data_IF_061168781941
#
_entry.id   IF_061168781941
#
_cell.length_a   1.000
_cell.length_b   1.000
_cell.length_c   1.000
_cell.angle_alpha   90.00
_cell.angle_beta   90.00
_cell.angle_gamma   90.00
#
_symmetry.space_group_name_H-M   'P 1'
#
loop_
_entity.id
_entity.type
_entity.pdbx_description
1 polymer ?
#
# COMPACT_ATOMS: atom_id res chain seq x y z
N UNK A 1 -27.27 -11.75 -9.81
CA UNK A 1 -25.44 -12.02 -9.76
C UNK A 1 -24.67 -11.16 -10.22
N UNK A 2 -24.12 -10.35 -9.82
CA UNK A 2 -23.07 -9.44 -10.48
C UNK A 2 -21.99 -10.27 -11.08
N UNK A 3 -22.37 -9.81 -12.36
CA UNK A 3 -21.13 -10.80 -12.95
C UNK A 3 -19.44 -10.23 -12.45
N UNK A 4 -18.54 -10.54 -11.53
CA UNK A 4 -17.43 -10.30 -11.26
C UNK A 4 -16.86 -10.16 -12.30
N UNK A 5 -15.83 -8.81 -12.18
CA UNK A 5 -15.15 -8.02 -12.93
C UNK A 5 -14.09 -8.98 -12.85
N UNK A 6 -13.35 -9.72 -11.61
CA UNK A 6 -11.96 -10.71 -11.91
C UNK A 6 -12.01 -11.59 -12.71
N UNK A 7 -10.80 -11.55 -13.22
CA UNK A 7 -10.09 -12.42 -13.42
C UNK A 7 -10.55 -13.98 -13.87
N UNK A 8 -10.67 -15.20 -14.18
CA UNK A 8 -10.91 -16.58 -13.81
C UNK A 8 -9.56 -17.07 -13.18
N UNK A 9 -8.31 -16.76 -14.14
CA UNK A 9 -7.13 -16.89 -13.65
C UNK A 9 -5.87 -15.74 -14.17
N UNK A 10 -5.04 -15.76 -12.89
CA UNK A 10 -3.78 -14.29 -13.33
C UNK A 10 -2.51 -14.69 -13.37
N UNK A 11 -1.78 -15.39 -14.71
CA UNK A 11 -0.72 -16.28 -14.55
C UNK A 11 0.23 -15.39 -13.80
N UNK A 12 -0.03 -13.99 -13.42
CA UNK A 12 1.10 -12.98 -13.54
C UNK A 12 1.00 -12.44 -11.92
N UNK A 13 -0.36 -12.73 -11.06
CA UNK A 13 -0.48 -12.72 -9.97
C UNK A 13 0.96 -13.07 -8.94
N UNK A 14 1.64 -12.93 -8.08
CA UNK A 14 2.44 -13.14 -7.22
C UNK A 14 1.37 -13.19 -5.94
N UNK A 15 1.47 -14.35 -5.37
CA UNK A 15 0.60 -14.66 -4.49
C UNK A 15 1.79 -14.61 -3.17
N UNK A 16 2.83 -14.23 -3.40
CA UNK A 16 4.02 -13.99 -2.57
C UNK A 16 4.52 -12.68 -2.10
N UNK A 17 4.41 -12.06 -3.19
CA UNK A 17 4.50 -10.32 -3.15
C UNK A 17 3.64 -9.68 -2.76
N UNK A 18 1.93 -10.35 -3.16
CA UNK A 18 1.04 -9.78 -2.96
C UNK A 18 -0.01 -10.51 -2.00
N UNK A 19 0.14 -10.86 -0.88
CA UNK A 19 -0.49 -11.86 0.36
C UNK A 19 -1.54 -11.27 0.86
N UNK A 20 -3.01 -11.10 0.52
CA UNK A 20 -4.30 -10.50 0.80
C UNK A 20 -4.43 -11.07 2.05
N UNK A 21 -4.08 -11.94 2.85
CA UNK A 21 -4.41 -12.70 3.80
C UNK A 21 -2.79 -12.26 5.04
N UNK A 22 -2.32 -11.01 5.04
CA UNK A 22 -1.68 -10.15 5.57
C UNK A 22 -1.94 -8.74 5.58
N UNK A 23 -1.42 -8.24 6.32
CA UNK A 23 -1.43 -6.19 5.78
C UNK A 23 -0.59 -6.13 4.59
N UNK A 24 -1.09 -5.21 3.94
CA UNK A 24 -0.24 -5.08 2.79
C UNK A 24 1.22 -4.02 3.13
N UNK A 25 2.40 -4.26 2.73
CA UNK A 25 3.33 -3.69 3.25
C UNK A 25 3.26 -2.14 2.23
N UNK A 26 3.26 -2.00 1.50
CA UNK A 26 2.95 -0.65 0.80
C UNK A 26 1.41 -0.54 0.33
N UNK A 27 0.99 0.11 0.64
CA UNK A 27 -0.20 0.71 -0.35
C UNK A 27 0.10 2.15 -0.55
N UNK A 28 0.85 2.16 -1.59
CA UNK A 28 1.40 3.25 -2.12
C UNK A 28 0.30 4.34 -2.08
N UNK A 29 0.16 5.96 -1.84
CA UNK A 29 -0.67 6.88 -2.05
C UNK A 29 -0.75 7.55 -2.97
N UNK A 30 0.15 7.29 -4.04
CA UNK A 30 0.05 7.59 -5.55
C UNK A 30 0.13 6.79 -6.45
N UNK A 31 0.68 5.20 -6.43
CA UNK A 31 0.14 4.48 -7.82
C UNK A 31 0.10 3.47 -7.52
N UNK A 32 -1.44 3.05 -7.30
CA UNK A 32 -1.99 1.33 -6.92
C UNK A 32 -1.09 1.16 -8.45
N UNK A 33 -0.14 0.23 -8.63
CA UNK A 33 0.06 -0.11 -10.36
C UNK A 33 -1.31 -1.19 -10.77
N UNK A 34 -1.58 0.03 -11.91
CA UNK A 34 -2.70 -0.84 -12.76
C UNK A 34 -1.87 -2.20 -13.54
N UNK A 35 -2.81 -3.29 -12.89
CA UNK A 35 -2.23 -4.50 -14.52
C UNK A 35 -3.45 -4.12 -15.05
N UNK A 36 -3.08 -3.35 -16.24
CA UNK A 36 -3.65 -3.05 -17.47
C UNK A 36 -3.89 -4.29 -18.11
N UNK A 37 -4.93 -5.14 -17.46
CA UNK A 37 -6.07 -5.78 -18.70
C UNK A 37 -6.20 -5.16 -19.43
N UNK A 38 -5.83 -5.86 -20.77
CA UNK A 38 -6.19 -5.56 -22.44
C UNK A 38 -5.04 -3.90 -22.96
N UNK A 39 -3.89 -3.60 -22.50
CA UNK A 39 -3.44 -3.08 -24.22
C UNK A 39 -2.33 -4.22 -24.34
N UNK A 40 -2.21 -4.49 -25.63
CA UNK A 40 -0.98 -5.18 -26.30
C UNK A 40 0.24 -3.66 -26.54
N UNK A 41 1.05 -3.89 -25.85
CA UNK A 41 2.40 -3.43 -26.06
C UNK A 41 3.78 -4.21 -26.57
N UNK A 42 4.40 -3.58 -27.18
CA UNK A 42 5.29 -4.28 -28.00
C UNK A 42 6.55 -4.75 -27.14
N UNK A 43 7.41 -5.43 -27.73
CA UNK A 43 9.19 -5.79 -27.09
C UNK A 43 9.52 -5.02 -27.30
N UNK A 44 9.74 -4.35 -25.56
CA UNK A 44 10.58 -3.34 -25.40
C UNK A 44 12.01 -4.25 -24.89
N UNK A 45 13.05 -4.13 -25.36
CA UNK A 45 14.49 -4.54 -24.80
C UNK A 45 14.40 -4.55 -23.07
N UNK A 46 15.10 -5.42 -22.85
CA UNK A 46 15.74 -5.90 -21.27
C UNK A 46 16.43 -4.85 -20.78
N UNK A 47 16.32 -4.19 -19.97
CA UNK A 47 17.06 -3.27 -18.81
C UNK A 47 18.20 -3.67 -17.97
N UNK A 48 18.72 -3.04 -18.05
CA UNK A 48 20.10 -4.02 -17.41
C UNK A 48 19.85 -3.79 -15.78
N UNK A 49 20.23 -5.65 -15.94
CA UNK A 49 20.08 -6.17 -13.71
C UNK A 49 21.34 -5.68 -12.93
N UNK A 50 20.72 -5.16 -12.37
CA UNK A 50 21.89 -4.71 -10.99
C UNK A 50 21.92 -5.41 -9.96
N UNK A 51 23.23 -5.74 -9.74
CA UNK A 51 23.46 -7.39 -9.23
C UNK A 51 23.11 -7.30 -7.43
N UNK A 52 22.96 -7.84 -7.42
CA UNK A 52 22.80 -8.68 -5.76
C UNK A 52 24.54 -8.32 -5.02
N UNK A 53 24.56 -8.21 -3.93
CA UNK A 53 25.54 -7.94 -3.09
C UNK A 53 26.37 -9.59 -2.89
N UNK A 54 25.40 -10.55 -2.81
CA UNK A 54 25.53 -11.77 -2.34
C UNK A 54 25.54 -12.96 -3.35
N UNK A 55 25.90 -12.64 -4.43
CA UNK A 55 26.65 -13.41 -5.31
C UNK A 55 28.33 -14.29 -5.25
N UNK A 56 28.01 -15.64 -4.98
CA UNK A 56 29.42 -16.48 -4.54
C UNK A 56 29.81 -16.70 -6.56
N UNK A 57 30.74 -16.15 -6.44
CA UNK A 57 31.83 -16.27 -7.26
C UNK A 57 31.15 -17.96 -8.20
N UNK A 58 30.58 -17.67 -10.07
CA UNK A 58 30.42 -19.29 -9.88
C UNK A 58 30.36 -19.13 -11.25
N UNK A 59 31.79 -19.16 -12.13
CA UNK A 59 32.52 -19.58 -13.64
C UNK A 59 31.16 -19.25 -14.58
N UNK A 60 31.75 -18.68 -15.65
CA UNK A 60 30.39 -18.43 -16.88
C UNK A 60 30.36 -19.59 -17.56
N UNK A 61 28.77 -19.75 -18.17
CA UNK A 61 28.24 -20.88 -18.37
C UNK A 61 29.03 -21.23 -20.05
N UNK A 62 29.97 -22.01 -19.92
CA UNK A 62 30.19 -22.63 -21.16
C UNK A 62 28.56 -23.21 -22.05
N UNK A 63 28.37 -22.77 -23.45
CA UNK A 63 27.10 -23.02 -24.13
C UNK A 63 26.68 -24.49 -24.27
N UNK A 64 25.71 -25.14 -23.73
CA UNK A 64 25.71 -26.66 -23.45
C UNK A 64 25.16 -26.70 -24.45
N UNK A 65 26.17 -27.12 -25.77
CA UNK A 65 25.59 -27.44 -27.05
C UNK A 65 25.02 -29.12 -26.74
N UNK A 66 24.49 -29.85 -26.14
CA UNK A 66 23.52 -30.64 -25.94
C UNK A 66 22.19 -30.34 -26.06
N UNK A 67 21.34 -31.71 -27.37
CA UNK A 67 20.37 -31.70 -27.65
C UNK A 67 19.89 -32.93 -26.67
N UNK A 68 18.76 -32.30 -26.04
CA UNK A 68 17.59 -32.92 -24.74
C UNK A 68 16.86 -34.10 -26.07
N UNK A 69 16.09 -33.60 -26.84
CA UNK A 69 15.49 -34.21 -27.65
C UNK A 69 15.88 -35.43 -28.71
N UNK A 70 17.52 -35.29 -28.99
CA UNK A 70 18.18 -35.98 -29.53
C UNK A 70 19.30 -36.66 -28.54
N UNK A 71 19.21 -36.79 -27.59
CA UNK A 71 20.38 -37.30 -26.64
C UNK A 71 21.84 -36.80 -26.96
N UNK A 72 22.17 -35.88 -27.09
CA UNK A 72 23.49 -35.75 -28.67
C UNK A 72 24.13 -34.40 -27.88
N UNK A 73 25.74 -34.28 -27.67
CA UNK A 73 26.34 -33.14 -27.45
C UNK A 73 27.01 -33.11 -28.61
N UNK A 74 27.45 -31.75 -28.91
CA UNK A 74 27.76 -31.34 -30.20
C UNK A 74 29.31 -30.57 -29.73
N UNK A 75 30.10 -31.01 -30.73
CA UNK A 75 31.62 -30.02 -30.27
C UNK A 75 31.69 -28.85 -30.87
N UNK A 76 30.49 -27.96 -31.15
CA UNK A 76 30.68 -26.67 -31.35
C UNK A 76 29.61 -25.97 -32.16
N UNK A 77 29.13 -24.92 -32.01
CA UNK A 77 27.82 -24.24 -31.58
C UNK A 77 27.16 -24.33 -33.62
N UNK A 78 28.21 -24.22 -34.33
CA UNK A 78 27.27 -24.08 -35.64
C UNK A 78 26.86 -25.46 -36.21
N UNK A 79 27.17 -26.71 -35.47
CA UNK A 79 26.30 -27.81 -35.82
C UNK A 79 25.31 -28.09 -35.26
N UNK A 80 25.38 -28.01 -33.72
CA UNK A 80 24.39 -27.68 -32.89
C UNK A 80 23.08 -26.79 -33.38
N UNK A 81 23.15 -25.71 -34.04
CA UNK A 81 22.35 -25.00 -34.33
C UNK A 81 21.39 -25.99 -35.94
N UNK A 82 23.10 -26.28 -36.70
CA UNK A 82 22.92 -26.68 -38.06
C UNK A 82 21.45 -28.43 -37.66
N UNK A 83 22.23 -28.85 -36.58
CA UNK A 83 21.11 -30.07 -35.88
C UNK A 83 19.90 -30.12 -35.45
N UNK A 84 19.78 -28.65 -35.19
CA UNK A 84 18.34 -28.17 -34.28
C UNK A 84 17.37 -27.91 -35.58
N UNK A 85 17.68 -27.75 -37.27
CA UNK A 85 16.85 -27.63 -38.32
C UNK A 85 16.98 -29.22 -38.76
N UNK A 86 17.64 -29.95 -38.73
CA UNK A 86 17.52 -31.52 -38.84
C UNK A 86 16.19 -32.25 -39.00
N UNK A 87 15.24 -33.21 -40.04
CA UNK A 87 14.13 -33.19 -39.90
C UNK A 87 14.12 -34.01 -38.81
N UNK A 88 15.28 -34.99 -38.76
CA UNK A 88 15.61 -36.26 -37.34
C UNK A 88 15.45 -35.60 -36.33
N UNK A 89 15.85 -34.43 -35.72
CA UNK A 89 15.99 -33.18 -34.98
C UNK A 89 14.55 -32.92 -34.52
N UNK A 90 13.58 -32.41 -35.51
CA UNK A 90 12.30 -31.80 -35.38
C UNK A 90 11.21 -33.02 -35.46
N UNK A 91 11.62 -34.16 -35.66
CA UNK A 91 10.67 -35.27 -35.74
C UNK A 91 10.29 -35.75 -34.48
N UNK A 92 11.63 -36.10 -33.53
CA UNK A 92 12.07 -36.43 -32.35
C UNK A 92 11.26 -35.40 -31.52
N UNK A 93 11.37 -34.28 -31.63
CA UNK A 93 11.10 -32.82 -31.07
C UNK A 93 9.55 -33.10 -30.92
N UNK A 94 9.00 -33.20 -31.85
CA UNK A 94 7.31 -33.73 -31.96
C UNK A 94 6.61 -34.80 -31.61
N UNK A 95 7.74 -35.67 -31.46
CA UNK A 95 7.80 -36.91 -30.74
C UNK A 95 7.38 -36.45 -29.14
N UNK A 96 7.50 -35.90 -28.47
CA UNK A 96 8.35 -35.16 -26.91
C UNK A 96 7.20 -33.98 -26.38
N UNK A 97 6.83 -33.39 -27.93
CA UNK A 97 5.78 -32.26 -27.62
C UNK A 97 4.98 -32.49 -28.39
N UNK A 98 3.27 -33.46 -28.37
CA UNK A 98 2.61 -33.40 -29.29
C UNK A 98 1.83 -31.79 -29.85
N UNK A 99 1.92 -31.76 -31.18
CA UNK A 99 1.32 -30.67 -31.41
C UNK A 99 0.12 -30.09 -30.71
N UNK A 100 0.18 -28.44 -30.65
CA UNK A 100 -0.47 -27.26 -30.49
C UNK A 100 -1.69 -27.28 -31.73
N UNK A 101 -2.38 -27.68 -31.62
CA UNK A 101 -3.64 -27.14 -32.71
C UNK A 101 -4.10 -25.62 -32.26
N UNK A 102 -4.10 -24.89 -33.44
CA UNK A 102 -4.61 -23.73 -33.69
C UNK A 102 -6.39 -23.92 -33.73
N UNK A 103 -6.85 -23.21 -33.58
CA UNK A 103 -8.15 -22.83 -32.49
C UNK A 103 -9.25 -23.18 -32.96
N UNK A 104 -9.61 -24.22 -32.62
CA UNK A 104 -11.08 -24.46 -32.53
C UNK A 104 -11.96 -24.00 -31.09
N UNK A 105 -12.61 -23.25 -31.47
CA UNK A 105 -13.95 -22.47 -30.42
C UNK A 105 -13.98 -24.00 -29.63
N UNK A 106 -14.22 -23.65 -28.34
CA UNK A 106 -14.67 -24.53 -27.16
C UNK A 106 -13.62 -25.44 -26.49
N UNK A 107 -12.38 -25.11 -26.29
CA UNK A 107 -11.95 -26.04 -25.12
C UNK A 107 -11.93 -26.01 -24.00
N UNK A 108 -12.35 -26.43 -23.19
CA UNK A 108 -12.44 -26.19 -21.95
C UNK A 108 -10.95 -26.34 -21.53
N UNK A 109 -10.47 -25.38 -20.79
CA UNK A 109 -9.19 -25.16 -19.95
C UNK A 109 -9.51 -26.13 -19.11
N UNK A 110 -8.54 -27.24 -19.21
CA UNK A 110 -8.23 -28.33 -18.10
C UNK A 110 -7.89 -27.33 -17.06
N UNK A 111 -8.68 -27.45 -16.37
CA UNK A 111 -9.05 -27.13 -14.58
C UNK A 111 -8.13 -27.37 -14.26
N UNK A 112 -6.78 -26.86 -13.38
CA UNK A 112 -6.09 -28.16 -11.97
C UNK A 112 -6.85 -28.59 -11.37
N UNK A 113 -6.60 -30.07 -11.34
CA UNK A 113 -7.39 -30.99 -10.32
C UNK A 113 -7.82 -30.34 -9.01
N UNK A 114 -6.55 -29.81 -8.14
CA UNK A 114 -6.81 -28.73 -7.36
C UNK A 114 -7.89 -27.71 -6.83
N UNK A 115 -8.05 -27.21 -8.47
CA UNK A 115 -9.12 -26.05 -8.47
C UNK A 115 -10.64 -26.96 -8.69
N UNK A 116 -10.70 -27.92 -9.18
CA UNK A 116 -12.09 -28.57 -9.53
C UNK A 116 -12.07 -29.00 -8.22
N UNK A 117 -11.54 -29.77 -7.31
CA UNK A 117 -11.23 -30.24 -5.75
C UNK A 117 -12.24 -29.04 -5.38
N UNK A 118 -11.05 -28.04 -4.93
CA UNK A 118 -11.74 -26.69 -4.39
C UNK A 118 -13.42 -26.41 -4.59
N UNK A 119 -13.64 -25.97 -5.88
CA UNK A 119 -14.74 -25.52 -6.51
C UNK A 119 -15.60 -26.63 -5.83
N UNK A 120 -15.45 -28.11 -6.01
CA UNK A 120 -16.45 -29.30 -5.70
C UNK A 120 -17.00 -29.06 -4.21
N UNK A 121 -15.54 -28.40 -2.95
CA UNK A 121 -15.91 -28.34 -2.30
C UNK A 121 -17.00 -26.87 -1.67
N UNK A 122 -16.84 -26.20 -2.37
CA UNK A 122 -17.32 -24.97 -1.86
C UNK A 122 -18.64 -25.20 -2.59
N UNK A 123 -19.20 -25.96 -3.24
CA UNK A 123 -20.35 -25.95 -3.55
C UNK A 123 -21.32 -27.30 -2.62
N UNK A 124 -20.17 -28.11 -2.01
CA UNK A 124 -21.01 -29.00 -0.97
C UNK A 124 -21.30 -27.98 0.19
N UNK A 125 -20.38 -27.05 0.61
CA UNK A 125 -20.50 -26.32 1.96
C UNK A 125 -21.42 -25.23 1.65
N UNK A 126 -22.40 -25.11 -0.26
CA UNK A 126 -23.43 -24.18 -0.14
C UNK A 126 -24.04 -25.11 0.38
N UNK A 127 -24.26 -25.92 0.15
CA UNK A 127 -25.96 -27.03 -0.02
C UNK A 127 -25.39 -27.74 1.68
N UNK A 128 -24.51 -27.53 2.54
CA UNK A 128 -24.37 -28.23 4.11
C UNK A 128 -25.42 -27.54 5.13
N UNK A 129 -25.93 -28.07 6.08
CA UNK A 129 -26.80 -27.55 7.04
C UNK A 129 -25.84 -27.66 7.73
N UNK A 130 -24.61 -27.72 8.32
CA UNK A 130 -23.73 -27.41 8.79
C UNK A 130 -22.92 -26.44 8.74
N UNK A 131 -23.34 -25.12 9.68
CA UNK A 131 -22.44 -23.50 9.19
C UNK A 131 -21.44 -23.74 9.63
N UNK A 132 -20.93 -24.56 10.71
CA UNK A 132 -19.41 -24.45 11.04
C UNK A 132 -18.67 -25.26 10.30
N UNK A 133 -18.99 -26.17 9.82
CA UNK A 133 -18.13 -26.50 8.69
C UNK A 133 -18.21 -26.11 7.21
N UNK A 134 -18.86 -25.28 6.59
CA UNK A 134 -19.31 -24.52 5.99
C UNK A 134 -18.10 -23.35 5.77
N UNK A 135 -18.44 -22.63 7.14
CA UNK A 135 -17.55 -21.26 7.17
C UNK A 135 -15.71 -21.56 7.64
N UNK A 136 -15.88 -22.96 7.86
CA UNK A 136 -14.49 -23.48 7.41
C UNK A 136 -14.09 -23.81 6.14
N UNK A 137 -14.82 -24.42 5.50
CA UNK A 137 -14.19 -24.60 3.92
C UNK A 137 -14.62 -23.14 3.26
N UNK A 138 -15.52 -22.64 3.50
CA UNK A 138 -15.16 -21.17 2.23
C UNK A 138 -14.22 -20.32 2.97
N UNK A 139 -13.09 -20.23 3.87
CA UNK A 139 -11.85 -19.14 4.44
C UNK A 139 -10.98 -20.48 3.85
N UNK A 140 -10.53 -22.05 3.93
CA UNK A 140 -9.88 -22.65 3.25
C UNK A 140 -9.48 -22.61 2.19
N UNK A 141 -10.97 -22.89 0.87
CA UNK A 141 -10.93 -22.79 0.22
C UNK A 141 -10.77 -21.52 -0.66
N UNK A 142 -10.68 -20.58 -0.12
CA UNK A 142 -10.33 -19.10 -0.58
C UNK A 142 -9.03 -19.21 -0.25
N UNK A 143 -8.22 -19.38 0.57
CA UNK A 143 -6.70 -19.42 0.48
C UNK A 143 -6.57 -20.64 -0.47
N UNK A 144 -6.21 -21.37 -1.01
CA UNK A 144 -6.53 -22.59 -1.84
C UNK A 144 -6.75 -22.08 -3.10
N UNK A 145 -7.50 -21.30 -3.55
CA UNK A 145 -7.75 -20.76 -4.79
C UNK A 145 -6.89 -19.67 -5.47
N UNK A 146 -6.76 -18.52 -3.75
CA UNK A 146 -5.69 -17.53 -4.46
C UNK A 146 -4.34 -17.53 -4.50
N UNK A 147 -3.74 -19.14 -3.41
CA UNK A 147 -2.44 -19.73 -3.89
C UNK A 147 -2.40 -20.22 -5.38
N UNK A 148 -3.42 -21.00 -5.79
CA UNK A 148 -3.84 -21.05 -7.48
C UNK A 148 -4.17 -19.96 -8.31
N UNK A 149 -3.78 -19.15 -7.72
CA UNK A 149 -3.70 -17.52 -8.62
C UNK A 149 -5.40 -17.28 -9.55
N UNK A 150 -6.49 -17.89 -8.89
CA UNK A 150 -7.63 -17.80 -9.33
C UNK A 150 -8.69 -16.89 -8.57
N UNK A 151 -8.24 -15.76 -8.79
CA UNK A 151 -8.81 -14.22 -7.89
C UNK A 151 -10.59 -14.06 -7.90
N UNK A 152 -11.11 -14.91 -9.24
CA UNK A 152 -12.66 -14.46 -9.26
C UNK A 152 -13.21 -15.50 -8.27
N UNK A 153 -12.88 -16.77 -8.06
CA UNK A 153 -13.00 -17.97 -7.09
C UNK A 153 -12.56 -17.45 -5.85
N UNK A 154 -11.94 -17.27 -5.42
CA UNK A 154 -11.50 -16.42 -4.30
C UNK A 154 -12.38 -15.91 -3.82
N UNK A 155 -12.46 -14.39 -4.13
CA UNK A 155 -13.58 -13.56 -4.07
C UNK A 155 -14.81 -13.87 -4.02
N UNK A 156 -15.45 -15.08 -4.84
CA UNK A 156 -16.59 -16.20 -5.01
C UNK A 156 -16.52 -16.98 -3.17
N UNK A 157 -15.78 -16.79 -2.70
CA UNK A 157 -15.24 -18.26 -1.67
C UNK A 157 -15.44 -17.04 -0.22
N UNK A 158 -14.72 -15.66 -0.50
CA UNK A 158 -14.52 -14.87 0.76
C UNK A 158 -15.96 -14.47 0.80
N UNK A 159 -17.15 -13.65 -0.55
CA UNK A 159 -18.17 -13.17 -0.45
C UNK A 159 -19.25 -14.05 0.13
N UNK A 160 -19.29 -15.57 -0.18
CA UNK A 160 -20.03 -16.70 0.58
C UNK A 160 -19.33 -17.05 1.93
N UNK A 161 -18.79 -16.44 2.31
CA UNK A 161 -18.49 -16.92 3.86
C UNK A 161 -18.70 -15.57 4.40
N UNK A 162 -18.45 -14.12 4.27
CA UNK A 162 -18.84 -13.04 4.63
C UNK A 162 -20.59 -13.36 4.73
N UNK A 163 -21.51 -13.66 3.63
CA UNK A 163 -22.94 -13.57 3.77
C UNK A 163 -23.12 -14.75 4.79
N UNK A 164 -22.51 -15.91 4.85
CA UNK A 164 -22.99 -16.76 5.57
C UNK A 164 -23.51 -16.31 7.01
N UNK A 165 -22.23 -15.49 7.35
CA UNK A 165 -21.75 -15.44 8.93
C UNK A 165 -22.70 -13.72 8.83
N UNK A 166 -22.91 -13.05 8.08
CA UNK A 166 -24.06 -12.12 8.24
C UNK A 166 -25.68 -12.42 8.08
N UNK A 167 -25.62 -13.55 7.44
CA UNK A 167 -26.98 -14.52 8.00
C UNK A 167 -27.33 -15.05 9.49
N UNK A 168 -25.85 -14.68 10.13
CA UNK A 168 -26.08 -14.89 11.76
C UNK A 168 -26.69 -16.62 11.93
N UNK A 169 -25.76 -17.55 11.03
CA UNK A 169 -25.99 -18.92 11.48
C UNK A 169 -26.25 -19.56 12.94
N UNK A 170 -26.20 -20.40 13.06
CA UNK A 170 -26.30 -21.31 14.43
C UNK A 170 -24.69 -22.33 13.83
N UNK A 171 -23.54 -21.86 15.09
CA UNK A 171 -22.57 -22.38 14.68
C UNK A 171 -21.77 -22.92 16.09
N UNK A 172 -20.43 -23.84 15.91
CA UNK A 172 -20.05 -23.99 17.80
C UNK A 172 -19.06 -23.28 17.82
N UNK A 173 -18.94 -21.90 17.08
CA UNK A 173 -17.94 -20.83 17.12
C UNK A 173 -18.52 -20.05 18.12
N UNK A 174 -17.40 -19.61 19.19
CA UNK A 174 -17.43 -18.49 19.91
C UNK A 174 -18.15 -17.12 18.91
N UNK A 175 -18.47 -15.91 19.47
CA UNK A 175 -18.87 -15.09 19.16
C UNK A 175 -17.44 -14.19 18.39
N UNK A 176 -16.21 -14.16 19.53
CA UNK A 176 -15.11 -14.01 19.02
C UNK A 176 -14.22 -14.20 17.47
N UNK A 177 -14.43 -15.81 17.94
CA UNK A 177 -14.50 -16.38 16.48
C UNK A 177 -14.78 -15.90 15.15
N UNK A 178 -16.54 -16.20 15.20
CA UNK A 178 -17.03 -15.75 14.35
C UNK A 178 -16.84 -13.88 13.58
N UNK A 179 -16.41 -13.28 14.68
CA UNK A 179 -16.29 -12.19 14.56
C UNK A 179 -14.53 -11.56 13.77
N UNK A 180 -13.51 -13.13 14.18
CA UNK A 180 -12.38 -12.69 13.85
C UNK A 180 -12.82 -13.38 12.23
N UNK A 181 -13.49 -14.34 12.25
CA UNK A 181 -13.58 -14.75 11.00
C UNK A 181 -14.31 -14.09 9.90
N UNK A 182 -15.19 -12.86 10.64
CA UNK A 182 -15.80 -12.50 9.19
C UNK A 182 -14.64 -10.71 8.76
N UNK A 183 -13.98 -10.54 10.15
CA UNK A 183 -13.13 -9.27 9.55
C UNK A 183 -11.96 -9.62 9.05
N UNK A 184 -11.33 -10.86 9.22
CA UNK A 184 -10.32 -11.53 8.42
C UNK A 184 -10.57 -11.67 6.77
N UNK A 185 -11.94 -12.31 6.54
CA UNK A 185 -12.77 -12.17 5.46
C UNK A 185 -12.62 -11.05 4.93
N UNK A 186 -13.46 -9.72 5.24
CA UNK A 186 -13.16 -8.81 4.80
C UNK A 186 -11.86 -8.49 4.58
N UNK A 187 -11.12 -8.16 5.21
CA UNK A 187 -9.47 -7.69 4.85
C UNK A 187 -8.78 -8.35 3.45
N UNK A 188 -9.20 -9.43 3.87
CA UNK A 188 -8.51 -10.35 2.24
C UNK A 188 -9.12 -9.94 1.11
N UNK A 189 -10.63 -9.69 1.38
CA UNK A 189 -11.68 -9.43 0.24
C UNK A 189 -11.15 -8.10 -0.02
N UNK A 190 -11.21 -6.95 0.63
CA UNK A 190 -10.92 -5.62 0.34
C UNK A 190 -9.50 -5.81 0.10
N UNK A 191 -8.37 -6.42 0.47
CA UNK A 191 -7.22 -6.41 -0.37
C UNK A 191 -7.07 -6.79 -1.79
N UNK A 192 -7.90 -8.01 -2.20
CA UNK A 192 -7.87 -8.34 -3.21
C UNK A 192 -8.57 -7.78 -4.50
N UNK A 193 -9.39 -6.61 -4.06
CA UNK A 193 -10.47 -5.37 -4.91
C UNK A 193 -9.44 -4.79 -5.27
N UNK A 194 -8.49 -4.37 -3.86
CA UNK A 194 -7.56 -3.22 -4.41
C UNK A 194 -6.74 -4.11 -5.59
N UNK A 195 -5.91 -5.11 -5.86
CA UNK A 195 -4.97 -5.61 -6.29
C UNK A 195 -5.45 -5.36 -7.88
N UNK A 196 -7.12 -5.58 -7.72
CA UNK A 196 -7.76 -5.69 -9.28
C UNK A 196 -8.62 -4.26 -9.65
N UNK A 197 -8.03 -2.93 -8.00
CA UNK A 197 -8.38 -1.61 -8.48
C UNK A 197 -10.02 -1.49 -8.86
N UNK A 198 -10.60 -2.34 -8.02
CA UNK A 198 -11.87 -1.94 -7.40
C UNK A 198 -12.08 -1.43 -6.45
N UNK A 199 -11.42 -0.01 -6.40
CA UNK A 199 -11.70 0.45 -5.10
C UNK A 199 -12.73 1.00 -4.27
N UNK A 200 -13.95 1.60 -4.82
CA UNK A 200 -14.83 1.83 -4.16
C UNK A 200 -15.95 0.72 -3.20
N UNK A 201 -15.40 -0.76 -3.91
CA UNK A 201 -15.79 -1.90 -3.37
C UNK A 201 -15.12 -2.25 -2.23
N UNK A 202 -13.50 -2.07 -2.46
CA UNK A 202 -12.43 -2.49 -1.40
C UNK A 202 -12.82 -1.29 -0.53
N UNK A 203 -12.87 0.09 -0.99
CA UNK A 203 -13.10 0.92 0.63
C UNK A 203 -14.04 0.82 1.51
N UNK A 204 -15.43 0.35 0.89
CA UNK A 204 -16.55 -0.07 1.42
C UNK A 204 -16.06 -1.36 2.46
N UNK A 205 -15.53 -2.24 2.11
CA UNK A 205 -15.07 -3.62 2.85
C UNK A 205 -14.32 -3.26 3.44
N UNK A 206 -13.14 -2.43 3.54
CA UNK A 206 -11.95 -2.13 4.21
C UNK A 206 -13.01 -1.22 6.35
N UNK A 207 -14.09 -0.24 5.53
CA UNK A 207 -14.56 0.32 6.38
C UNK A 207 -15.65 -0.30 7.39
N UNK A 208 -16.17 -1.10 6.82
CA UNK A 208 -16.64 -2.83 7.51
C UNK A 208 -16.07 -3.61 8.21
N UNK A 209 -14.86 -3.98 7.90
CA UNK A 209 -13.97 -4.65 8.96
C UNK A 209 -13.52 -3.64 10.21
N UNK A 210 -12.99 -2.76 9.50
CA UNK A 210 -13.33 -1.20 11.01
C UNK A 210 -14.28 -1.40 11.83
N UNK A 211 -15.22 -1.29 11.55
CA UNK A 211 -16.70 -1.11 12.21
C UNK A 211 -17.42 -2.68 12.56
N UNK A 212 -16.84 -3.41 12.03
CA UNK A 212 -17.10 -4.79 12.96
C UNK A 212 -16.35 -5.12 13.66
N UNK A 213 -15.16 -4.83 13.83
CA UNK A 213 -14.23 -5.58 14.98
C UNK A 213 -13.71 -4.43 15.98
N UNK A 214 -12.96 -3.43 15.46
CA UNK A 214 -13.04 -2.45 15.90
C UNK A 214 -13.83 -1.34 16.74
N UNK A 215 -15.20 -1.23 16.06
CA UNK A 215 -16.17 -0.24 16.11
C UNK A 215 -16.23 1.11 15.97
N UNK A 216 -15.15 1.43 14.76
CA UNK A 216 -15.20 2.81 13.71
C UNK A 216 -16.26 2.87 13.37
N UNK A 217 -17.47 3.33 13.90
CA UNK A 217 -19.00 3.04 12.83
C UNK A 217 -18.21 4.41 11.72
N UNK A 218 -18.60 3.47 10.47
CA UNK A 218 -18.70 4.28 8.62
C UNK A 218 -19.26 5.35 9.20
N UNK A 219 -20.28 5.72 9.72
CA UNK A 219 -21.39 6.79 9.59
C UNK A 219 -21.12 8.09 10.63
N UNK A 220 -19.63 7.86 11.46
CA UNK A 220 -19.23 8.89 12.29
C UNK A 220 -17.96 8.83 11.78
N UNK A 221 -16.98 8.28 11.16
CA UNK A 221 -15.75 8.60 10.62
C UNK A 221 -16.37 9.50 9.42
N UNK A 222 -17.05 9.26 8.33
CA UNK A 222 -17.66 10.27 7.17
C UNK A 222 -18.28 11.11 7.48
N UNK A 223 -18.79 11.36 8.72
CA UNK A 223 -19.40 12.76 9.40
C UNK A 223 -18.28 13.73 10.07
N UNK A 224 -16.87 13.18 10.28
CA UNK A 224 -16.11 13.53 10.73
C UNK A 224 -15.16 14.52 9.02
N UNK A 225 -14.81 13.28 8.32
CA UNK A 225 -14.38 14.04 7.06
C UNK A 225 -15.47 14.77 6.02
N UNK A 226 -16.95 14.38 6.62
CA UNK A 226 -16.96 15.58 5.35
C UNK A 226 -16.87 17.22 6.46
N UNK A 227 -16.69 17.56 7.55
CA UNK A 227 -16.15 18.52 8.02
C UNK A 227 -14.62 18.92 8.28
N UNK A 228 -14.26 18.16 7.82
CA UNK A 228 -12.54 18.11 8.01
C UNK A 228 -11.72 19.98 7.33
N UNK A 229 -12.59 20.64 6.73
CA UNK A 229 -12.08 21.65 6.19
C UNK A 229 -12.30 22.73 7.01
N UNK A 230 -13.06 22.55 8.14
CA UNK A 230 -13.95 23.43 9.14
C UNK A 230 -13.39 22.99 10.22
N UNK A 231 -12.11 21.89 10.83
CA UNK A 231 -11.94 21.83 11.32
C UNK A 231 -10.34 22.00 11.74
N UNK A 232 -10.20 22.65 13.24
CA UNK A 232 -9.21 22.77 13.81
C UNK A 232 -8.50 21.17 13.89
N UNK A 233 -6.78 20.87 13.90
CA UNK A 233 -6.24 19.56 14.44
C UNK A 233 -6.53 19.34 15.57
N UNK A 234 -6.93 19.79 16.46
CA UNK A 234 -7.38 19.68 17.94
C UNK A 234 -8.89 19.36 17.63
N UNK A 235 -9.78 19.64 16.89
CA UNK A 235 -11.04 19.21 16.90
C UNK A 235 -11.17 17.95 16.14
N UNK A 236 -10.39 17.66 15.29
CA UNK A 236 -10.24 17.17 14.23
C UNK A 236 -9.96 15.46 15.54
N UNK A 237 -8.66 15.92 15.96
CA UNK A 237 -8.36 14.51 17.11
C UNK A 237 -9.28 14.58 18.04
N UNK A 238 -9.62 15.51 18.51
CA UNK A 238 -11.22 15.13 19.83
C UNK A 238 -11.88 14.48 19.02
N UNK A 239 -12.43 14.48 17.75
CA UNK A 239 -13.41 14.00 17.08
C UNK A 239 -13.29 12.58 16.95
N UNK A 240 -12.11 12.07 16.37
CA UNK A 240 -11.34 10.79 16.09
C UNK A 240 -11.31 10.16 16.98
N UNK A 241 -10.80 10.75 18.42
CA UNK A 241 -11.00 9.86 19.85
C UNK A 241 -11.95 9.59 20.26
N UNK A 242 -13.39 10.47 19.76
CA UNK A 242 -14.71 9.76 20.05
C UNK A 242 -15.19 8.85 19.25
N UNK A 243 -14.53 8.52 17.76
CA UNK A 243 -15.04 7.49 16.99
C UNK A 243 -14.41 6.31 18.04
N UNK A 244 -12.77 5.80 18.38
CA UNK A 244 -12.13 5.28 18.35
C UNK A 244 -12.24 5.00 20.21
N UNK A 245 -13.32 5.61 20.53
CA UNK A 245 -13.32 5.57 22.24
C UNK A 245 -13.56 4.59 23.00
N UNK A 246 -14.01 3.27 22.31
CA UNK A 246 -13.77 1.83 22.90
C UNK A 246 -12.70 1.38 23.08
N UNK A 247 -11.78 1.43 21.68
CA UNK A 247 -10.62 0.67 21.73
C UNK A 247 -9.73 1.63 22.69
N UNK A 248 -9.59 3.41 22.92
CA UNK A 248 -9.00 4.41 23.57
C UNK A 248 -8.91 3.77 25.14
N UNK A 249 -10.06 4.15 25.03
CA UNK A 249 -10.79 4.17 26.71
C UNK A 249 -9.78 2.56 27.35
N UNK A 250 -9.94 1.16 26.36
CA UNK A 250 -9.66 0.12 27.11
C UNK A 250 -8.20 0.36 26.59
N UNK A 251 -7.44 0.83 25.90
CA UNK A 251 -6.01 0.69 26.06
C UNK A 251 -5.51 1.24 27.49
N UNK A 252 -6.01 2.94 27.52
CA UNK A 252 -5.36 3.96 28.64
C UNK A 252 -5.97 3.42 30.05
N UNK A 253 -6.96 2.38 29.82
CA UNK A 253 -6.93 1.90 31.13
C UNK A 253 -6.27 0.73 31.94
N UNK A 254 -5.34 -0.07 30.84
CA UNK A 254 -4.74 -1.29 30.81
C UNK A 254 -3.48 -0.77 32.04
N UNK A 255 -3.40 -1.46 32.63
CA UNK A 255 -2.03 -1.87 34.17
C UNK A 255 -0.98 -2.30 33.28
N UNK A 256 -1.02 -3.19 32.21
CA UNK A 256 0.31 -4.01 32.00
C UNK A 256 -0.16 -2.93 30.32
N UNK A 257 1.22 -3.16 29.73
CA UNK A 257 1.54 -2.97 27.83
C UNK A 257 0.52 -4.18 27.50
N UNK A 258 0.07 -3.74 26.37
CA UNK A 258 -0.29 -5.17 25.47
C UNK A 258 0.89 -5.86 25.09
N UNK A 259 0.19 -7.27 24.80
CA UNK A 259 0.97 -8.36 24.33
C UNK A 259 1.39 -7.76 23.11
N UNK A 260 2.31 -8.32 23.08
CA UNK A 260 3.25 -8.06 21.47
C UNK A 260 1.61 -9.19 20.45
N UNK A 261 1.60 -8.47 19.23
CA UNK A 261 0.26 -8.89 18.34
C UNK A 261 1.42 -10.06 17.60
N UNK A 262 0.82 -11.17 17.85
CA UNK A 262 1.60 -12.49 16.59
C UNK A 262 0.75 -12.50 15.21
N UNK A 263 -0.31 -11.94 15.34
CA UNK A 263 -1.12 -11.97 13.72
C UNK A 263 -0.66 -10.16 13.37
N UNK A 264 -0.01 -9.76 12.40
CA UNK A 264 -0.53 -8.79 12.07
C UNK A 264 -1.90 -8.03 11.57
N UNK A 265 -2.68 -8.48 11.54
CA UNK A 265 -3.70 -8.42 11.10
C UNK A 265 -4.91 -7.74 12.36
N UNK A 266 -4.29 -8.19 13.24
CA UNK A 266 -4.78 -7.75 14.97
C UNK A 266 -4.18 -6.13 15.37
N UNK A 267 -3.10 -5.64 14.47
CA UNK A 267 -2.26 -4.48 14.78
C UNK A 267 -4.27 -3.50 14.09
N UNK A 268 -4.45 -2.61 14.65
CA UNK A 268 -5.52 -1.79 14.26
C UNK A 268 -4.63 -0.78 13.59
N UNK A 269 -3.45 -0.25 14.43
CA UNK A 269 -2.62 0.68 13.69
C UNK A 269 -2.14 0.49 12.42
N UNK A 270 -1.96 -0.59 12.08
CA UNK A 270 -1.34 -1.00 10.65
C UNK A 270 -2.43 -1.17 9.49
N UNK A 271 -3.88 -1.44 10.22
CA UNK A 271 -5.39 -1.69 8.91
C UNK A 271 -5.51 -0.02 9.10
N UNK A 272 -5.65 0.90 9.79
CA UNK A 272 -5.85 1.63 9.76
C UNK A 272 -4.99 2.57 8.95
N UNK A 273 -3.74 2.93 8.54
CA UNK A 273 -3.38 3.21 7.93
C UNK A 273 -3.13 2.36 6.46
N UNK A 274 -3.55 0.92 6.37
CA UNK A 274 -3.39 0.39 4.79
C UNK A 274 -4.58 0.84 4.73
N UNK A 275 -5.72 1.09 5.23
CA UNK A 275 -7.15 1.86 4.93
C UNK A 275 -6.89 3.17 4.01
N UNK A 276 -6.07 4.06 5.33
CA UNK A 276 -6.06 5.62 4.83
C UNK A 276 -5.24 5.73 3.50
N UNK A 277 -4.57 4.77 3.15
CA UNK A 277 -3.76 4.96 2.12
C UNK A 277 -4.42 4.80 0.95
N UNK A 278 -5.26 3.73 1.28
CA UNK A 278 -6.29 3.57 -0.06
C UNK A 278 -7.70 4.38 -0.25
N UNK A 279 -7.26 5.28 0.77
CA UNK A 279 -8.38 6.47 0.63
C UNK A 279 -7.70 7.65 -0.10
N UNK A 280 -6.62 7.72 0.62
CA UNK A 280 -5.61 8.97 0.30
C UNK A 280 -5.56 8.93 -1.14
N UNK A 281 -6.25 8.62 -2.64
CA UNK A 281 -6.58 8.86 -3.28
C UNK A 281 -7.03 10.30 -3.70
N UNK A 282 -6.18 11.10 -4.84
CA UNK A 282 -6.42 12.54 -4.90
C UNK A 282 -7.41 12.05 -6.41
N UNK A 283 -8.45 13.33 -6.04
CA UNK A 283 -9.48 13.63 -6.82
C UNK A 283 -11.03 12.38 -6.81
N UNK A 284 -10.98 11.58 -6.07
CA UNK A 284 -11.40 10.46 -5.83
C UNK A 284 -12.44 10.93 -5.01
N UNK A 285 -13.95 10.56 -5.14
CA UNK A 285 -15.19 10.48 -4.20
C UNK A 285 -15.45 9.37 -3.70
N UNK A 286 -15.87 9.02 -2.33
CA UNK A 286 -16.31 8.09 -1.42
C UNK A 286 -17.84 8.51 -1.07
N UNK A 287 -19.02 7.93 -1.41
CA UNK A 287 -20.12 8.08 -1.08
C UNK A 287 -20.43 9.86 -0.78
N UNK A 288 -20.04 10.60 -1.95
CA UNK A 288 -20.34 12.28 -2.02
C UNK A 288 -19.18 12.88 -0.74
N UNK A 289 -18.49 12.19 -0.64
CA UNK A 289 -16.90 12.90 0.46
C UNK A 289 -15.54 12.63 -0.07
N UNK A 290 -15.16 13.38 -0.49
CA UNK A 290 -13.61 13.35 -1.25
C UNK A 290 -12.93 12.70 -0.08
N UNK A 291 -12.42 11.39 -0.79
CA UNK A 291 -11.76 10.34 -0.49
C UNK A 291 -10.56 10.46 0.34
N UNK A 292 -9.97 11.57 0.19
CA UNK A 292 -8.45 12.03 0.67
C UNK A 292 -9.24 12.61 2.59
N UNK A 293 -10.71 13.10 2.21
CA UNK A 293 -10.86 13.87 3.71
C UNK A 293 -11.34 12.30 4.45
N UNK A 294 -11.22 11.05 4.13
CA UNK A 294 -11.46 9.81 4.57
C UNK A 294 -10.18 9.43 5.19
N UNK A 295 -9.17 9.61 4.33
CA UNK A 295 -8.06 8.98 4.78
C UNK A 295 -6.93 9.97 5.75
N UNK A 296 -7.71 11.50 5.82
CA UNK A 296 -7.51 12.13 6.87
C UNK A 296 -7.92 11.54 8.19
N UNK A 297 -9.45 11.43 8.19
CA UNK A 297 -9.84 10.66 9.45
C UNK A 297 -9.03 9.72 9.62
N UNK A 298 -8.83 8.58 9.21
CA UNK A 298 -8.00 7.13 9.78
C UNK A 298 -6.67 7.75 9.72
N UNK A 299 -5.93 8.95 9.66
CA UNK A 299 -4.82 8.76 9.96
C UNK A 299 -4.70 9.55 10.91
N UNK A 300 -5.49 10.73 11.65
CA UNK A 300 -6.22 10.85 12.66
C UNK A 300 -6.21 10.28 13.73
N UNK A 301 -7.06 9.12 13.18
CA UNK A 301 -7.85 8.11 13.98
C UNK A 301 -6.17 6.66 14.44
N UNK A 302 -5.47 6.80 13.29
CA UNK A 302 -3.98 6.17 13.26
C UNK A 302 -3.43 6.45 14.89
N UNK A 303 -3.15 7.67 14.59
CA UNK A 303 -2.06 8.47 15.23
C UNK A 303 -2.56 8.68 16.90
N UNK A 304 -3.55 8.19 17.31
CA UNK A 304 -4.19 8.47 18.64
C UNK A 304 -4.06 6.82 19.07
N UNK A 305 -3.83 5.63 17.76
CA UNK A 305 -3.89 4.30 18.69
C UNK A 305 -2.48 3.79 18.30
N UNK A 306 -1.43 4.09 17.66
CA UNK A 306 -0.11 3.96 17.19
C UNK A 306 0.59 3.90 18.86
N UNK A 307 0.85 4.89 19.50
CA UNK A 307 1.19 5.02 20.58
C UNK A 307 1.06 3.90 21.89
N UNK A 308 -0.66 2.69 21.60
CA UNK A 308 -0.57 1.88 22.26
C UNK A 308 -0.06 0.52 21.89
N UNK A 309 0.57 0.74 20.03
CA UNK A 309 0.90 -0.74 19.18
C UNK A 309 2.55 -0.12 18.43
N UNK A 310 3.74 -0.01 19.33
CA UNK A 310 4.74 0.22 18.96
C UNK A 310 5.46 -1.06 18.18
N UNK A 311 4.80 -2.30 18.86
CA UNK A 311 5.17 -3.23 18.00
C UNK A 311 4.64 -3.45 16.10
N UNK A 312 3.47 -1.87 15.80
CA UNK A 312 3.56 -2.26 14.62
C UNK A 312 4.46 -1.37 13.47
N UNK A 313 5.46 -0.94 14.27
CA UNK A 313 6.70 -0.25 13.91
C UNK A 313 6.61 0.79 13.11
N UNK A 314 5.06 1.57 13.05
CA UNK A 314 4.47 2.79 12.85
C UNK A 314 4.58 3.38 13.73
N UNK A 315 5.19 5.11 13.92
CA UNK A 315 5.39 5.92 14.75
C UNK A 315 4.07 6.81 14.64
N UNK A 316 4.20 7.80 15.51
CA UNK A 316 3.11 8.83 15.76
C UNK A 316 3.21 9.99 14.85
N UNK A 317 4.68 10.01 14.07
CA UNK A 317 5.08 11.23 13.62
C UNK A 317 5.19 10.78 12.35
N UNK A 318 5.21 9.60 11.80
CA UNK A 318 5.08 9.03 10.29
C UNK A 318 3.62 8.83 10.09
N UNK A 319 2.47 9.30 10.86
CA UNK A 319 1.39 9.40 10.54
C UNK A 319 1.64 10.74 10.49
N UNK A 320 1.49 11.52 10.89
CA UNK A 320 1.40 13.19 10.86
C UNK A 320 2.03 13.69 9.55
N UNK A 321 3.07 12.89 9.37
CA UNK A 321 3.74 13.11 7.95
C UNK A 321 3.01 12.65 6.72
N UNK A 322 2.35 12.11 7.02
CA UNK A 322 1.39 11.19 5.45
C UNK A 322 0.37 12.07 5.84
N UNK A 323 -0.27 12.69 6.89
CA UNK A 323 -1.41 13.51 6.80
C UNK A 323 -1.37 14.96 6.22
N UNK A 324 -0.10 15.50 6.88
CA UNK A 324 0.59 16.56 6.31
C UNK A 324 0.63 16.31 4.56
N UNK A 325 1.15 15.35 3.84
CA UNK A 325 1.22 15.14 2.71
C UNK A 325 -0.34 15.39 1.72
N UNK A 326 -1.30 14.44 2.51
CA UNK A 326 -2.55 14.28 1.80
C UNK A 326 -3.38 15.71 1.98
N UNK A 327 -2.79 16.91 3.28
CA UNK A 327 -3.55 18.03 3.45
C UNK A 327 -2.62 18.94 2.38
N UNK A 328 -1.68 18.51 1.86
CA UNK A 328 -1.01 19.58 0.74
C UNK A 328 -1.66 19.04 -0.65
N UNK A 329 -2.03 17.77 -0.99
CA UNK A 329 -2.29 17.30 -1.99
C UNK A 329 -3.63 17.66 -2.31
N UNK A 330 -4.24 18.74 -1.06
CA UNK A 330 -5.87 19.48 -1.33
C UNK A 330 -5.93 20.62 -2.07
N UNK A 331 -4.78 21.20 -2.24
CA UNK A 331 -4.33 22.35 -2.43
C UNK A 331 -5.44 23.55 -1.99
N UNK A 332 -6.35 23.37 -0.58
CA UNK A 332 -6.88 23.83 0.27
C UNK A 332 -5.93 24.19 1.09
N UNK A 333 -4.23 25.13 1.00
CA UNK A 333 -3.33 25.11 1.59
C UNK A 333 -3.99 26.51 2.47
N UNK A 334 -5.55 27.01 2.69
CA UNK A 334 -5.67 28.13 3.54
C UNK A 334 -6.40 27.73 5.25
N UNK A 335 -6.10 26.60 5.05
CA UNK A 335 -6.65 26.44 6.61
C UNK A 335 -5.83 25.34 7.45
N UNK A 336 -4.79 25.29 8.32
CA UNK A 336 -4.22 24.61 9.14
C UNK A 336 -4.09 23.51 9.27
N UNK A 337 -2.45 22.77 8.85
CA UNK A 337 -1.65 21.69 9.86
C UNK A 337 -0.31 22.22 9.71
N UNK A 338 0.56 22.86 10.52
CA UNK A 338 1.55 22.51 11.40
C UNK A 338 1.11 22.55 12.70
N UNK A 339 0.54 21.92 14.12
CA UNK A 339 0.49 21.85 14.87
C UNK A 339 2.16 21.51 15.91
N UNK A 340 2.32 23.02 15.96
CA UNK A 340 3.85 22.67 16.57
C UNK A 340 3.91 21.90 17.69
N UNK A 341 2.63 21.85 18.58
CA UNK A 341 2.57 21.03 19.42
C UNK A 341 2.84 19.53 19.34
N UNK A 342 2.52 19.03 18.33
CA UNK A 342 2.10 17.75 17.82
C UNK A 342 3.81 17.39 17.18
N UNK A 343 4.33 18.19 16.91
CA UNK A 343 5.69 18.12 15.91
C UNK A 343 6.59 16.89 16.69
N UNK A 344 7.07 16.30 16.34
CA UNK A 344 8.58 15.43 17.16
C UNK A 344 9.75 16.90 16.54
N UNK A 345 10.13 17.84 17.48
CA UNK A 345 11.26 18.31 17.83
C UNK A 345 12.80 17.94 18.11
N UNK A 346 12.36 16.75 17.93
CA UNK A 346 13.78 15.63 18.29
C UNK A 346 13.86 15.30 16.44
N UNK A 347 13.26 15.37 15.52
CA UNK A 347 13.13 14.94 13.94
C UNK A 347 13.55 16.02 13.45
N UNK A 348 14.97 16.17 12.90
CA UNK A 348 15.11 17.65 11.53
C UNK A 348 14.26 17.94 10.72
N UNK A 349 13.80 16.38 9.92
CA UNK A 349 13.48 16.42 9.03
C UNK A 349 11.85 17.02 8.97
N UNK A 350 11.18 16.56 10.12
CA UNK A 350 9.73 17.02 10.84
C UNK A 350 9.27 18.57 10.27
N UNK A 351 10.79 18.92 11.77
CA UNK A 351 10.84 20.20 11.41
C UNK A 351 11.23 21.25 10.36
N UNK A 352 12.22 20.52 9.52
CA UNK A 352 12.32 20.57 8.27
C UNK A 352 11.30 21.49 7.28
N UNK A 353 10.62 20.06 7.14
CA UNK A 353 9.26 20.31 5.95
C UNK A 353 8.08 20.78 6.90
N UNK A 354 8.05 20.96 8.52
CA UNK A 354 6.82 22.17 8.81
C UNK A 354 7.49 23.11 8.72
N UNK A 355 8.82 23.19 8.88
CA UNK A 355 9.09 25.48 8.51
C UNK A 355 8.75 25.97 6.66
N UNK A 356 9.15 24.91 5.87
CA UNK A 356 8.98 24.57 4.34
C UNK A 356 7.40 25.39 4.10
N UNK A 357 6.58 24.28 4.75
CA UNK A 357 5.19 24.41 4.42
C UNK A 357 4.60 26.18 5.45
N UNK A 358 4.69 25.96 6.68
CA UNK A 358 4.48 27.33 7.23
C UNK A 358 4.87 28.58 6.36
N UNK A 359 5.95 28.46 5.80
CA UNK A 359 6.89 29.88 5.15
C UNK A 359 5.86 29.39 3.84
N UNK A 360 5.27 28.60 2.82
CA UNK A 360 4.47 28.32 1.58
C UNK A 360 2.90 28.90 2.28
N UNK A 361 2.39 28.80 3.51
CA UNK A 361 1.29 29.32 3.88
C UNK A 361 1.44 30.84 4.35
N UNK A 362 2.38 31.42 4.25
CA UNK A 362 2.58 32.76 5.30
C UNK A 362 2.33 32.23 6.67
N UNK A 363 2.15 31.47 7.17
CA UNK A 363 2.24 31.40 9.09
C UNK A 363 3.32 31.74 9.66
N UNK A 364 3.59 33.26 9.21
CA UNK A 364 4.68 33.75 10.06
C UNK A 364 5.16 33.21 11.64
N UNK A 365 3.72 33.17 12.71
CA UNK A 365 4.18 32.99 14.05
C UNK A 365 4.38 32.09 13.61
N UNK A 366 4.20 30.30 13.50
CA UNK A 366 4.32 29.42 13.43
C UNK A 366 5.60 29.53 12.98
N UNK A 367 5.85 29.53 12.42
CA UNK A 367 6.96 29.85 11.52
C UNK A 367 8.52 30.29 12.52
N UNK A 368 7.96 31.48 13.28
CA UNK A 368 9.08 31.69 14.30
C UNK A 368 9.66 30.90 14.81
N UNK A 369 8.23 29.67 15.91
CA UNK A 369 8.49 29.23 16.92
C UNK A 369 9.31 28.06 16.45
N UNK A 370 9.40 27.05 14.79
CA UNK A 370 10.19 26.14 14.33
C UNK A 370 11.39 26.69 13.93
N UNK A 371 11.62 28.15 13.62
CA UNK A 371 12.78 28.26 13.44
C UNK A 371 13.94 28.23 14.70
N UNK A 372 13.03 28.53 15.58
CA UNK A 372 13.83 28.84 16.72
C UNK A 372 14.13 27.70 17.62
N UNK A 373 13.52 26.38 17.11
CA UNK A 373 13.97 24.90 17.00
C UNK A 373 15.28 24.60 16.19
N UNK A 374 15.51 25.23 14.99
CA UNK A 374 16.20 24.64 13.76
C UNK A 374 17.51 25.69 13.70
N UNK A 375 17.27 26.64 14.12
CA UNK A 375 18.16 27.99 13.63
C UNK A 375 19.90 27.53 14.19
N UNK A 376 20.28 26.17 15.32
CA UNK A 376 21.21 25.48 15.89
C UNK A 376 21.66 24.64 14.64
N UNK A 377 20.67 23.90 13.60
CA UNK A 377 21.28 23.06 13.41
C UNK A 377 21.92 23.56 11.56
N UNK A 378 23.33 22.51 11.79
CA UNK A 378 24.32 22.85 10.64
C UNK A 378 23.76 22.46 9.16
N UNK A 379 23.07 22.24 9.23
CA UNK A 379 22.09 21.74 7.28
C UNK A 379 21.99 22.85 6.72
N UNK A 380 22.97 22.58 5.51
CA UNK A 380 22.56 23.97 4.31
C UNK A 380 21.28 23.98 3.96
N UNK A 381 20.48 23.51 3.80
CA UNK A 381 19.01 23.34 3.32
C UNK A 381 18.20 23.70 4.13
N UNK A 382 18.63 23.75 5.68
CA UNK A 382 17.72 24.38 7.12
C UNK A 382 17.69 25.69 7.09
N UNK A 383 18.95 25.68 6.72
CA UNK A 383 19.73 27.10 6.89
C UNK A 383 19.00 28.09 5.92
N UNK A 384 18.66 27.56 4.62
CA UNK A 384 17.98 28.15 3.33
C UNK A 384 16.50 28.19 4.15
N UNK A 385 16.02 26.91 4.39
CA UNK A 385 14.47 27.56 5.07
C UNK A 385 14.59 28.94 5.98
N UNK A 386 15.53 29.02 7.17
CA UNK A 386 15.69 29.64 8.38
C UNK A 386 15.72 31.58 7.46
N UNK A 387 16.64 31.13 6.68
CA UNK A 387 16.63 32.59 5.80
C UNK A 387 15.62 33.10 5.16
N UNK A 388 14.98 32.21 4.17
CA UNK A 388 13.97 32.16 3.50
C UNK A 388 12.72 33.07 4.48
N UNK A 389 12.16 32.12 5.55
CA UNK A 389 11.49 33.02 6.96
C UNK A 389 12.20 34.50 7.33
N UNK A 390 13.08 34.94 7.59
CA UNK A 390 13.56 35.51 8.52
C UNK A 390 13.25 36.81 7.36
N UNK A 391 14.00 36.46 5.78
CA UNK A 391 13.55 37.51 4.72
C UNK A 391 11.85 38.02 4.67
N UNK A 392 11.17 36.98 4.72
CA UNK A 392 10.10 36.89 4.72
C UNK A 392 9.07 37.95 5.48
N UNK A 393 9.68 37.66 6.96
CA UNK A 393 9.19 38.40 8.41
C UNK A 393 9.94 39.82 8.11
N UNK A 394 11.02 39.92 7.59
CA UNK A 394 11.37 41.47 7.36
C UNK A 394 10.84 42.36 5.99
N UNK A 395 9.56 41.59 5.21
CA UNK A 395 9.56 42.15 4.17
C UNK A 395 10.51 42.53 3.22
N UNK A 396 11.57 42.05 2.97
CA UNK A 396 12.85 42.82 2.53
C UNK A 396 13.44 41.29 2.14
N UNK A 397 13.12 40.59 0.42
CA UNK A 397 13.64 39.17 -0.05
C UNK A 397 14.58 39.74 -0.85
N UNK A 398 15.92 39.00 -0.33
CA UNK A 398 17.03 39.11 -1.56
C UNK A 398 17.24 37.87 -2.30
N UNK A 399 16.14 37.83 -3.72
CA UNK A 399 15.74 36.95 -4.17
C UNK A 399 17.24 36.31 -5.13
N UNK A 400 18.36 37.21 -4.63
CA UNK A 400 19.62 36.79 -5.86
C UNK A 400 20.27 35.86 -4.40
N UNK A 401 19.86 36.30 -3.17
CA UNK A 401 20.97 35.28 -2.35
C UNK A 401 20.56 34.22 -1.85
N UNK A 402 18.94 34.28 -1.92
CA UNK A 402 18.34 33.60 -1.69
C UNK A 402 18.76 32.06 -2.45
N UNK A 403 18.63 32.45 -4.15
CA UNK A 403 18.70 31.36 -5.10
C UNK A 403 20.13 31.04 -5.34
N UNK A 404 20.90 31.83 -4.99
CA UNK A 404 22.28 31.30 -4.93
C UNK A 404 22.55 30.08 -4.11
N UNK A 405 21.71 30.12 -2.93
CA UNK A 405 21.70 29.15 -1.49
C UNK A 405 20.86 28.39 -2.19
N UNK A 406 20.16 27.97 -2.85
CA UNK A 406 19.25 27.12 -3.28
C UNK A 406 20.57 26.31 -4.45
N UNK A 407 21.10 27.00 -5.47
CA UNK A 407 22.00 26.76 -6.66
C UNK A 407 22.79 25.65 -6.14
N UNK A 408 23.58 26.68 -4.45
CA UNK A 408 24.44 25.64 -3.76
C UNK A 408 24.06 24.26 -3.54
N UNK A 409 22.77 24.14 -3.04
CA UNK A 409 21.73 22.70 -2.22
C UNK A 409 21.59 22.04 -3.55
N UNK A 410 21.55 22.72 -4.82
CA UNK A 410 21.09 21.62 -5.95
C UNK A 410 22.60 20.96 -6.29
N UNK A 411 23.63 21.92 -6.12
CA UNK A 411 25.04 21.61 -6.35
C UNK A 411 25.74 19.94 -5.28
N UNK A 412 25.36 20.64 -4.18
CA UNK A 412 25.79 19.64 -3.03
C UNK A 412 24.90 18.15 -3.34
N UNK A 413 23.67 18.45 -3.19
CA UNK A 413 22.81 17.21 -3.77
C UNK A 413 23.44 16.38 -4.87
N UNK A 414 23.96 17.17 -5.99
CA UNK A 414 24.70 16.63 -7.36
C UNK A 414 25.51 16.33 -7.26
N UNK A 415 26.67 16.58 -6.45
CA UNK A 415 28.24 16.35 -6.58
C UNK A 415 28.75 16.00 -5.36
N UNK A 416 28.15 15.98 -4.06
CA UNK A 416 28.94 15.95 -2.78
C UNK A 416 28.33 14.78 -2.10
N UNK A 417 28.38 14.41 -0.84
CA UNK A 417 27.92 13.74 0.61
C UNK A 417 27.37 14.44 0.98
N UNK A 418 27.78 15.83 0.93
CA UNK A 418 27.44 16.81 2.32
C UNK A 418 25.77 16.54 2.85
N UNK A 419 25.87 16.69 4.05
CA UNK A 419 24.78 16.21 5.36
C UNK A 419 24.06 17.47 4.67
N UNK A 420 22.74 16.54 4.13
CA UNK A 420 21.38 17.33 3.67
C UNK A 420 20.19 17.00 4.09
N UNK A 421 19.20 17.68 4.91
CA UNK A 421 17.94 16.92 5.59
C UNK A 421 17.42 16.31 4.21
N UNK A 422 17.04 16.62 3.38
CA UNK A 422 16.13 16.46 1.75
C UNK A 422 17.14 15.41 1.67
N UNK A 423 18.46 15.01 1.53
CA UNK A 423 18.99 13.90 1.01
C UNK A 423 18.64 12.66 1.75
N UNK A 424 18.09 12.01 2.79
CA UNK A 424 17.31 11.22 3.16
C UNK A 424 15.85 10.74 2.64
N UNK A 425 15.51 11.37 1.85
CA UNK A 425 14.30 11.66 1.06
C UNK A 425 14.22 10.89 -0.28
N UNK A 426 13.63 10.07 -0.70
CA UNK A 426 13.24 9.28 -2.51
C UNK A 426 13.45 10.71 -3.21
N UNK A 427 14.50 10.60 -4.57
CA UNK A 427 14.95 11.09 -5.71
C UNK A 427 13.47 11.95 -6.07
N UNK A 428 12.54 11.83 -6.38
CA UNK A 428 10.97 12.37 -6.46
C UNK A 428 11.07 13.16 -5.67
N UNK A 429 11.07 13.28 -4.76
CA UNK A 429 10.87 13.97 -3.47
C UNK A 429 11.39 14.82 -3.30
N UNK A 430 12.93 14.40 -3.04
CA UNK A 430 13.87 16.14 -3.11
C UNK A 430 13.81 16.41 -4.43
N UNK A 431 13.38 16.40 -5.32
CA UNK A 431 12.85 17.38 -6.72
C UNK A 431 11.54 18.09 -6.24
N UNK A 432 10.42 17.42 -5.50
CA UNK A 432 9.10 18.34 -5.33
C UNK A 432 9.84 19.00 -3.97
N UNK A 433 10.25 19.08 -3.57
CA UNK A 433 11.02 19.73 -2.11
C UNK A 433 11.64 20.93 -2.61
N UNK A 434 12.42 20.48 -3.63
CA UNK A 434 13.59 21.74 -4.04
C UNK A 434 12.24 22.82 -4.71
N UNK A 435 11.14 22.22 -5.96
CA UNK A 435 10.20 23.12 -6.25
C UNK A 435 9.50 23.84 -5.69
N UNK A 436 9.19 23.16 -4.41
CA UNK A 436 8.24 24.03 -3.71
C UNK A 436 9.37 25.30 -2.77
N UNK A 437 10.72 24.65 -2.37
CA UNK A 437 11.39 25.93 -2.12
C UNK A 437 11.73 27.24 -3.00
N UNK A 438 11.79 26.80 -4.03
CA UNK A 438 12.10 27.28 -5.33
C UNK A 438 10.72 28.61 -5.37
N UNK A 439 9.71 28.00 -5.66
CA UNK A 439 8.50 28.50 -5.74
C UNK A 439 8.12 29.74 -4.55
N UNK A 440 9.43 29.79 -3.18
CA UNK A 440 8.77 30.81 -2.02
C UNK A 440 9.61 31.73 -2.19
N UNK A 441 10.61 32.16 -3.31
CA UNK A 441 11.68 32.54 -3.16
C UNK A 441 11.24 33.68 -4.03
#
# INVERSE_FOLDING_TARGET
MSSSLLPLYDAELDVQAYNIYQPLESILPYDLPKRHVNTAVDSAKPAAVLASPFAKKTVEPALDTYCKACKKKFSNEPTFVNHLKSAKHIANEKKLKPASKGPANNQKLAVHPKVQEALSMLEQAEKSDDATAALTTYWTQAQTLYALKRPQYTEKALRMLIDLINASPTTTFSSAQITSFLYNARLALARLLCIYQQLDDARSVYLDALAGKWKLETPELLGIARRIRTLSIHDLLEACDQLATKYLTRERNRTKPAPALTDANNSIASILCEAAHLFAQEGQNYQNTPSEHVALALYATCSLVCPFEPTSGITKDDIYYLMIQVYTSLEDLDYRIVDIYALDTANVWHMFNALLIAIEIDDLVRAQTIEASLRQSLYPDVQLLCSLYKQKTALSIDNDTLQQQLDFILLLLEQTQDPLVIRNQGQKEQLDIIDRIRNCI
#
